data_IF_282507853424
#
_entry.id   IF_282507853424
#
_cell.length_a   1.000
_cell.length_b   1.000
_cell.length_c   1.000
_cell.angle_alpha   90.00
_cell.angle_beta   90.00
_cell.angle_gamma   90.00
#
_symmetry.space_group_name_H-M   'P 1'
#
loop_
_entity.id
_entity.type
_entity.pdbx_description
1 polymer ?
#
# COMPACT_ATOMS: atom_id res chain seq x y z
N UNK A 1 56.04 -12.50 -10.61
CA UNK A 1 55.09 -13.69 -10.81
C UNK A 1 55.24 -13.22 -9.21
N UNK A 2 53.54 -13.21 -9.17
CA UNK A 2 52.62 -12.76 -7.78
C UNK A 2 51.60 -13.44 -7.70
N UNK A 3 50.79 -14.20 -7.62
CA UNK A 3 49.39 -15.04 -7.76
C UNK A 3 48.80 -14.51 -7.19
N UNK A 4 47.43 -13.93 -7.05
CA UNK A 4 46.37 -13.23 -6.90
C UNK A 4 45.54 -14.38 -6.48
N UNK A 5 44.97 -14.77 -5.49
CA UNK A 5 43.94 -15.89 -5.06
C UNK A 5 42.79 -15.11 -5.43
N UNK A 6 41.98 -15.42 -6.09
CA UNK A 6 40.65 -15.27 -6.03
C UNK A 6 40.10 -15.27 -5.12
N UNK A 7 39.28 -14.59 -3.88
CA UNK A 7 38.42 -14.72 -3.16
C UNK A 7 37.02 -14.87 -3.62
N UNK A 8 36.90 -16.16 -4.22
CA UNK A 8 35.43 -16.48 -4.70
C UNK A 8 34.29 -16.35 -3.67
N UNK A 9 33.19 -15.06 -4.01
CA UNK A 9 32.18 -15.09 -3.56
C UNK A 9 31.18 -16.52 -3.40
N UNK A 10 31.20 -16.72 -1.83
CA UNK A 10 30.35 -17.88 -1.55
C UNK A 10 29.34 -16.90 -0.16
N UNK A 11 28.57 -16.37 -0.64
CA UNK A 11 27.83 -16.11 0.39
C UNK A 11 26.22 -14.80 -0.41
N UNK A 12 26.25 -15.37 -1.70
CA UNK A 12 25.21 -15.18 -2.24
C UNK A 12 23.78 -16.13 -2.85
N UNK A 13 24.18 -17.21 -2.37
CA UNK A 13 23.63 -18.20 -3.20
C UNK A 13 22.86 -19.13 -2.22
N UNK A 14 22.60 -18.64 -1.08
CA UNK A 14 22.15 -19.92 0.32
C UNK A 14 21.02 -19.32 0.82
N UNK A 15 20.54 -17.62 0.53
CA UNK A 15 18.97 -17.63 0.70
C UNK A 15 18.06 -17.73 -0.99
N UNK A 16 18.56 -17.90 -1.47
CA UNK A 16 17.59 -18.10 -2.82
C UNK A 16 16.91 -19.82 -2.48
N UNK A 17 16.90 -20.05 -1.39
CA UNK A 17 16.29 -21.39 -0.93
C UNK A 17 14.52 -21.55 -1.08
N UNK A 18 13.72 -21.93 -1.54
CA UNK A 18 12.63 -22.59 -1.86
C UNK A 18 11.72 -21.23 -1.45
N UNK A 19 11.77 -20.51 -2.85
CA UNK A 19 10.09 -20.00 -3.46
C UNK A 19 9.57 -20.86 -3.86
N UNK A 20 8.10 -21.35 -3.17
CA UNK A 20 6.87 -22.22 -3.94
C UNK A 20 6.71 -21.83 -5.19
N UNK A 21 6.79 -22.77 -5.95
CA UNK A 21 5.77 -22.75 -6.85
C UNK A 21 4.82 -21.06 -7.35
N UNK A 22 4.01 -21.11 -6.31
CA UNK A 22 3.14 -20.16 -6.39
C UNK A 22 3.76 -18.77 -5.76
N UNK A 23 4.50 -18.78 -5.37
CA UNK A 23 5.37 -17.53 -3.98
C UNK A 23 5.94 -16.70 -5.89
N UNK A 24 6.22 -17.74 -6.41
CA UNK A 24 7.05 -17.86 -7.86
C UNK A 24 6.09 -16.99 -9.01
N UNK A 25 4.90 -17.89 -8.97
CA UNK A 25 4.12 -16.84 -9.91
C UNK A 25 3.37 -15.85 -9.61
N UNK A 26 2.73 -15.55 -8.10
CA UNK A 26 2.37 -14.31 -7.75
C UNK A 26 3.43 -13.43 -8.13
N UNK A 27 4.57 -13.73 -7.38
CA UNK A 27 6.13 -12.76 -7.92
C UNK A 27 5.86 -12.48 -9.57
N UNK A 28 5.37 -13.69 -10.51
CA UNK A 28 5.83 -13.59 -11.74
C UNK A 28 4.67 -12.96 -12.32
N UNK A 29 3.64 -12.83 -12.36
CA UNK A 29 2.19 -12.35 -12.66
C UNK A 29 2.42 -10.80 -12.14
N UNK A 30 3.21 -10.40 -11.01
CA UNK A 30 3.55 -9.27 -10.45
C UNK A 30 4.98 -8.39 -11.27
N UNK A 31 5.33 -9.32 -11.63
CA UNK A 31 6.80 -9.03 -12.68
C UNK A 31 6.25 -9.12 -14.09
N UNK A 32 5.77 -9.55 -14.84
CA UNK A 32 5.85 -9.74 -15.79
C UNK A 32 4.20 -9.27 -16.27
N UNK A 33 3.44 -7.95 -15.31
CA UNK A 33 2.77 -7.31 -16.05
C UNK A 33 3.37 -5.71 -15.19
N UNK A 34 4.39 -5.62 -15.11
CA UNK A 34 5.02 -4.24 -15.58
C UNK A 34 6.25 -3.49 -14.34
N UNK A 35 6.07 -4.68 -13.75
CA UNK A 35 7.38 -4.03 -12.19
C UNK A 35 8.67 -3.77 -12.88
N UNK A 36 9.20 -4.91 -14.48
CA UNK A 36 10.89 -4.97 -15.16
C UNK A 36 10.60 -4.65 -16.43
N UNK A 37 9.93 -4.18 -17.32
CA UNK A 37 10.42 -4.08 -18.53
C UNK A 37 12.07 -2.80 -18.59
N UNK A 38 13.48 -3.62 -18.17
CA UNK A 38 14.25 -2.85 -18.46
C UNK A 38 15.06 -2.77 -17.31
N UNK A 39 14.77 -3.44 -15.96
CA UNK A 39 16.23 -3.42 -15.22
C UNK A 39 16.86 -4.17 -14.61
N UNK A 40 17.70 -4.71 -14.46
CA UNK A 40 18.48 -5.76 -13.64
C UNK A 40 18.02 -5.50 -12.46
N UNK A 41 17.20 -5.17 -11.26
CA UNK A 41 17.11 -4.87 -10.15
C UNK A 41 17.73 -6.03 -9.52
N UNK A 42 18.63 -6.02 -8.78
CA UNK A 42 19.46 -6.61 -7.97
C UNK A 42 18.17 -7.54 -7.30
N UNK A 43 17.99 -8.83 -6.82
CA UNK A 43 17.15 -9.03 -6.11
C UNK A 43 17.35 -9.40 -4.54
N UNK A 44 18.27 -8.12 -4.45
CA UNK A 44 18.48 -7.38 -3.11
C UNK A 44 17.00 -6.72 -2.78
N UNK A 45 16.22 -7.31 -2.18
CA UNK A 45 15.75 -6.50 -1.24
C UNK A 45 14.77 -5.48 -2.03
N UNK A 46 13.38 -5.15 -2.37
CA UNK A 46 12.08 -4.97 -2.57
C UNK A 46 11.20 -5.52 -1.81
N UNK A 47 10.79 -4.52 -1.36
CA UNK A 47 9.64 -4.69 0.29
C UNK A 47 8.34 -5.53 -0.55
N UNK A 48 8.40 -5.57 -2.12
CA UNK A 48 7.57 -6.76 -2.29
C UNK A 48 7.77 -8.05 -2.33
N UNK A 49 8.97 -8.55 -2.57
CA UNK A 49 10.31 -9.43 -2.14
C UNK A 49 9.73 -9.70 -1.07
N UNK A 50 9.43 -9.05 0.24
CA UNK A 50 9.51 -9.39 1.19
C UNK A 50 7.74 -9.82 2.38
N UNK A 51 6.96 -9.00 1.27
CA UNK A 51 5.31 -9.49 1.68
C UNK A 51 5.34 -11.50 1.03
N UNK A 52 6.01 -11.24 -0.07
CA UNK A 52 5.92 -12.62 -0.67
C UNK A 52 6.78 -13.76 0.15
N UNK A 53 7.15 -13.41 1.33
CA UNK A 53 8.17 -14.24 2.25
C UNK A 53 7.86 -14.74 3.52
N UNK A 54 7.39 -13.26 4.07
CA UNK A 54 6.06 -13.55 5.07
C UNK A 54 4.70 -14.46 5.50
N UNK A 55 4.22 -14.17 4.03
CA UNK A 55 3.24 -14.44 3.92
C UNK A 55 2.77 -15.93 3.00
N UNK A 56 1.75 -16.57 3.31
CA UNK A 56 1.58 -17.98 3.13
C UNK A 56 0.78 -17.42 1.02
N UNK A 57 0.78 -18.38 0.68
CA UNK A 57 0.32 -17.71 -1.19
C UNK A 57 -1.14 -17.91 -0.83
N UNK A 58 -2.36 -18.30 0.32
CA UNK A 58 -3.59 -17.93 0.02
C UNK A 58 -4.20 -17.06 0.97
N UNK A 59 -2.90 -16.26 2.16
CA UNK A 59 -2.87 -15.15 2.75
C UNK A 59 -2.73 -13.98 1.60
N UNK A 60 -1.30 -14.08 0.33
CA UNK A 60 -1.50 -13.33 -1.11
C UNK A 60 -2.65 -13.35 -1.13
N UNK A 61 -3.11 -14.22 -1.63
CA UNK A 61 -4.61 -14.15 -2.55
C UNK A 61 -5.93 -13.61 -1.25
N UNK A 62 -5.73 -13.61 -0.34
CA UNK A 62 -6.43 -12.90 0.31
C UNK A 62 -6.35 -11.01 0.65
N UNK A 63 -5.06 -11.04 0.06
CA UNK A 63 -4.41 -9.63 -0.01
C UNK A 63 -4.79 -8.89 -0.91
N UNK A 64 -4.88 -9.42 -1.98
CA UNK A 64 -4.90 -9.23 -3.68
C UNK A 64 -6.39 -8.85 -3.37
N UNK A 65 -7.62 -9.75 -3.47
CA UNK A 65 -8.65 -9.46 -3.30
C UNK A 65 -9.31 -8.29 -2.43
N UNK A 66 -8.42 -8.63 -1.09
CA UNK A 66 -8.47 -7.19 -0.54
C UNK A 66 -8.42 -6.17 -1.41
N UNK A 67 -7.42 -5.72 -1.52
CA UNK A 67 -7.32 -4.67 -2.74
C UNK A 67 -7.71 -4.77 -3.53
N UNK A 68 -8.58 -5.12 -4.51
CA UNK A 68 -9.77 -5.51 -5.61
C UNK A 68 -10.52 -4.70 -4.89
N UNK A 69 -11.31 -5.30 -3.60
CA UNK A 69 -12.96 -4.64 -3.04
C UNK A 69 -12.35 -3.12 -2.82
N UNK A 70 -10.90 -2.85 -2.02
CA UNK A 70 -10.66 -1.31 -2.08
C UNK A 70 -10.58 -0.53 -2.98
N UNK A 71 -9.76 -1.07 -3.94
CA UNK A 71 -9.55 -0.14 -5.80
C UNK A 71 -11.06 -0.17 -6.25
N UNK A 72 -12.17 -0.93 -6.57
CA UNK A 72 -13.09 -0.85 -6.56
C UNK A 72 -14.24 -0.49 -6.19
N UNK A 73 -14.19 -0.14 -4.68
CA UNK A 73 -15.05 0.78 -4.02
C UNK A 73 -15.07 1.98 -4.41
N UNK A 74 -15.94 2.82 -4.25
CA UNK A 74 -16.21 4.22 -4.34
C UNK A 74 -15.31 5.23 -3.49
N UNK A 75 -14.95 5.07 -1.91
CA UNK A 75 -14.71 5.60 -1.32
C UNK A 75 -13.64 5.09 -0.16
N UNK A 76 -12.93 4.18 -1.15
CA UNK A 76 -11.59 3.42 -1.17
C UNK A 76 -11.63 2.70 0.06
N UNK A 77 -12.70 2.52 0.92
CA UNK A 77 -12.76 1.24 2.12
C UNK A 77 -13.48 0.18 1.51
N UNK A 78 -13.83 -0.79 2.45
CA UNK A 78 -14.21 -2.18 2.62
C UNK A 78 -14.08 -2.48 3.73
N UNK A 79 -15.40 -2.91 3.97
CA UNK A 79 -15.99 -3.71 5.35
C UNK A 79 -15.13 -5.18 5.64
N UNK A 80 -15.11 -5.38 6.91
CA UNK A 80 -14.86 -6.42 7.52
C UNK A 80 -15.44 -7.39 6.98
N UNK A 81 -17.11 -7.36 7.26
CA UNK A 81 -17.37 -8.51 6.25
C UNK A 81 -17.83 -8.26 4.84
N UNK A 82 -17.12 -7.57 4.30
CA UNK A 82 -17.06 -7.64 2.39
C UNK A 82 -16.05 -8.88 1.93
N UNK A 83 -14.51 -8.39 3.25
CA UNK A 83 -13.34 -9.47 3.01
C UNK A 83 -13.77 -10.88 3.63
N UNK A 84 -14.65 -10.69 4.75
CA UNK A 84 -14.50 -12.42 5.38
C UNK A 84 -15.75 -13.36 4.17
N UNK A 85 -16.42 -12.78 3.43
CA UNK A 85 -17.33 -13.49 2.26
C UNK A 85 -16.90 -13.64 1.60
N UNK A 86 -15.46 -13.50 1.35
CA UNK A 86 -14.47 -14.02 0.64
C UNK A 86 -13.61 -15.71 0.84
N UNK A 87 -13.48 -15.62 2.05
CA UNK A 87 -13.16 -16.62 2.72
C UNK A 87 -13.33 -18.21 2.08
N UNK A 88 -14.16 -18.56 1.29
CA UNK A 88 -14.55 -19.88 0.88
C UNK A 88 -14.52 -19.78 -0.56
N UNK A 89 -14.01 -18.32 -1.28
CA UNK A 89 -13.89 -18.53 -2.50
C UNK A 89 -11.81 -18.33 -2.38
N UNK A 90 -11.06 -18.24 -1.17
CA UNK A 90 -9.87 -18.07 -1.55
C UNK A 90 -9.03 -19.70 -2.32
N UNK A 91 -8.04 -18.99 -2.79
CA UNK A 91 -7.56 -20.38 -3.55
C UNK A 91 -5.94 -20.23 -3.26
N UNK A 92 -5.21 -21.21 -3.15
CA UNK A 92 -5.24 -22.70 -3.45
C UNK A 92 -6.21 -23.46 -2.27
N UNK A 93 -6.45 -22.42 -0.89
CA UNK A 93 -7.20 -23.40 0.47
C UNK A 93 -8.15 -21.96 0.72
N UNK A 94 -8.83 -22.73 0.97
CA UNK A 94 -10.01 -21.70 1.51
C UNK A 94 -10.10 -21.72 3.31
N UNK A 95 -9.82 -20.45 3.62
CA UNK A 95 -9.48 -19.90 5.22
C UNK A 95 -11.38 -20.22 6.01
N UNK A 96 -11.08 -20.46 7.56
CA UNK A 96 -11.91 -20.00 8.10
C UNK A 96 -12.28 -18.52 8.28
N UNK A 97 -13.72 -17.81 8.66
CA UNK A 97 -13.45 -16.71 8.99
C UNK A 97 -12.59 -15.97 9.99
N UNK A 98 -12.53 -16.57 11.27
CA UNK A 98 -11.79 -16.49 12.01
C UNK A 98 -10.54 -16.15 11.73
N UNK A 99 -9.65 -16.94 10.61
CA UNK A 99 -8.26 -17.01 10.32
C UNK A 99 -8.15 -16.30 9.53
N UNK A 100 -9.43 -15.66 8.36
CA UNK A 100 -9.25 -14.55 7.94
C UNK A 100 -9.28 -13.16 8.80
N UNK A 101 -9.88 -13.23 9.33
CA UNK A 101 -9.62 -12.02 10.79
C UNK A 101 -8.40 -11.97 11.31
N UNK A 102 -7.66 -13.07 11.63
CA UNK A 102 -6.44 -12.90 12.46
C UNK A 102 -5.41 -12.86 11.06
N UNK A 103 -5.25 -12.91 9.99
CA UNK A 103 -4.10 -12.52 8.59
C UNK A 103 -4.74 -10.85 8.73
N UNK A 104 -6.00 -10.37 8.62
CA UNK A 104 -6.31 -8.81 8.57
C UNK A 104 -5.33 -8.13 9.45
N UNK A 105 -5.95 -8.80 10.73
CA UNK A 105 -4.79 -7.85 12.12
C UNK A 105 -3.45 -8.01 11.50
N UNK A 106 -2.69 -9.34 11.18
CA UNK A 106 -1.37 -8.23 10.71
C UNK A 106 -1.21 -8.06 9.97
N UNK A 107 -1.62 -7.69 8.97
CA UNK A 107 -1.92 -6.88 8.04
C UNK A 107 -1.63 -5.08 8.52
N UNK A 108 -2.85 -5.07 8.93
CA UNK A 108 -2.98 -3.82 9.60
C UNK A 108 -1.63 -3.41 10.85
N UNK A 109 -1.05 -4.64 11.76
CA UNK A 109 0.39 -5.03 12.38
C UNK A 109 1.30 -4.35 11.79
N UNK A 110 1.33 -4.71 10.45
CA UNK A 110 2.76 -4.69 9.71
C UNK A 110 2.43 -3.44 8.50
N UNK A 111 1.08 -2.52 8.93
CA UNK A 111 1.05 -1.44 7.92
C UNK A 111 1.13 -1.53 6.50
N UNK A 112 0.40 -2.99 6.17
CA UNK A 112 -0.63 -3.09 5.04
C UNK A 112 -1.67 -2.44 4.86
N UNK A 113 -2.42 -2.83 5.81
CA UNK A 113 -4.02 -1.65 5.96
C UNK A 113 -3.73 -1.24 6.84
N UNK A 114 -4.87 -0.38 7.17
CA UNK A 114 -5.36 0.30 8.22
C UNK A 114 -6.74 -0.02 8.23
N UNK A 115 -7.38 -0.13 10.16
CA UNK A 115 -8.81 -0.56 10.07
C UNK A 115 -9.09 0.44 11.26
N UNK A 116 -10.12 1.05 10.74
CA UNK A 116 -11.27 2.03 11.22
C UNK A 116 -12.67 1.05 11.76
N UNK A 117 -13.19 1.22 12.55
CA UNK A 117 -14.07 0.72 12.87
C UNK A 117 -15.08 -0.63 12.26
N UNK A 118 -14.16 -1.42 11.83
CA UNK A 118 -14.50 -2.51 11.09
C UNK A 118 -14.27 -2.59 9.24
N UNK A 119 -13.57 -1.48 9.59
CA UNK A 119 -13.38 -0.82 7.30
C UNK A 119 -11.99 -1.27 7.40
N UNK A 120 -11.72 -1.40 6.56
CA UNK A 120 -10.07 -1.68 5.83
C UNK A 120 -10.11 -0.42 4.75
N UNK A 121 -8.81 0.20 4.59
CA UNK A 121 -8.15 0.71 3.60
C UNK A 121 -6.60 0.25 3.41
N UNK A 122 -6.02 0.65 2.07
CA UNK A 122 -4.56 1.07 1.71
C UNK A 122 -4.12 1.61 2.74
N UNK A 123 -2.98 0.97 3.72
CA UNK A 123 -2.24 2.18 4.38
C UNK A 123 -1.56 2.94 3.29
N UNK A 124 -0.35 3.80 3.87
CA UNK A 124 0.11 4.37 2.84
C UNK A 124 1.99 3.77 3.02
N UNK A 125 2.11 2.86 3.34
CA UNK A 125 3.14 2.04 3.71
C UNK A 125 2.52 0.88 1.45
N UNK A 126 1.78 0.55 2.00
CA UNK A 126 0.74 -0.58 0.85
C UNK A 126 1.35 0.44 -0.43
N UNK A 127 0.61 1.74 -0.40
CA UNK A 127 0.43 2.30 -1.45
C UNK A 127 2.04 2.79 -2.02
N UNK A 128 2.90 3.09 -1.26
CA UNK A 128 4.26 3.45 -1.95
C UNK A 128 4.70 2.51 -1.80
N UNK A 129 4.96 1.17 -1.98
CA UNK A 129 5.51 -0.15 -2.11
C UNK A 129 5.04 -0.84 -3.25
N UNK A 130 3.88 -0.73 -3.33
CA UNK A 130 3.00 -1.21 -4.55
C UNK A 130 2.75 -0.54 -5.66
N UNK A 131 3.14 0.59 -5.80
CA UNK A 131 2.79 2.23 -6.46
C UNK A 131 2.77 1.47 -8.27
N UNK A 132 4.12 1.31 -8.57
CA UNK A 132 4.14 0.74 -9.80
C UNK A 132 3.19 -0.43 -9.77
N UNK A 133 3.26 -1.39 -9.29
CA UNK A 133 2.03 -2.16 -9.65
C UNK A 133 0.51 -2.11 -9.70
N UNK A 134 0.50 -1.37 -8.40
CA UNK A 134 -1.52 -1.13 -8.70
C UNK A 134 -1.63 0.39 -10.08
N UNK A 135 -0.41 0.78 -10.49
CA UNK A 135 -0.57 1.69 -11.89
C UNK A 135 -0.82 0.76 -12.81
N UNK A 136 -0.05 -0.68 -12.77
CA UNK A 136 -0.30 -1.17 -13.92
C UNK A 136 -1.59 -1.96 -14.12
N UNK A 137 -1.72 -3.09 -13.14
CA UNK A 137 -2.63 -3.67 -13.21
C UNK A 137 -4.09 -3.17 -13.15
N UNK A 138 -4.06 -1.87 -12.21
CA UNK A 138 -5.86 -1.26 -12.21
C UNK A 138 -5.63 0.22 -12.66
N UNK A 139 -5.29 0.31 -13.32
CA UNK A 139 -5.08 1.73 -14.16
C UNK A 139 -6.48 2.21 -14.39
N UNK A 140 -7.18 1.61 -15.36
CA UNK A 140 -8.54 1.72 -14.89
C UNK A 140 -9.27 1.94 -14.10
N UNK A 141 -9.05 1.79 -12.92
CA UNK A 141 -9.72 1.90 -11.82
C UNK A 141 -9.64 3.10 -10.80
N UNK A 142 -7.44 3.16 -10.73
CA UNK A 142 -7.09 4.18 -9.96
C UNK A 142 -6.91 5.81 -11.06
N UNK A 143 -7.27 6.58 -9.94
CA UNK A 143 -7.09 8.26 -10.42
C UNK A 143 -5.57 8.77 -10.26
N UNK A 144 -5.31 9.79 -10.68
CA UNK A 144 -3.85 10.21 -9.81
C UNK A 144 -4.89 12.00 -9.50
N UNK A 145 -3.83 12.28 -8.18
CA UNK A 145 -4.28 13.62 -7.56
C UNK A 145 -3.90 14.50 -8.65
N UNK A 146 -4.88 15.50 -8.91
CA UNK A 146 -5.02 16.31 -9.38
C UNK A 146 -3.94 17.82 -9.36
N UNK A 147 -3.15 17.54 -8.12
CA UNK A 147 -2.14 18.31 -7.00
C UNK A 147 -0.81 17.88 -7.26
N UNK A 148 -0.98 16.84 -6.60
CA UNK A 148 0.26 15.92 -6.20
C UNK A 148 0.55 15.17 -7.28
N UNK A 149 -0.03 14.58 -8.33
CA UNK A 149 -0.28 13.50 -9.54
C UNK A 149 0.70 12.25 -8.88
N UNK A 150 0.16 11.87 -7.60
CA UNK A 150 0.40 10.27 -7.31
C UNK A 150 -0.49 9.93 -7.44
N UNK A 151 -0.71 8.25 -7.27
CA UNK A 151 -2.24 7.40 -7.15
C UNK A 151 -3.14 8.06 -5.93
N UNK A 152 -4.28 8.64 -6.15
CA UNK A 152 -5.40 8.47 -5.31
C UNK A 152 -6.56 7.45 -5.27
N UNK A 153 -6.64 6.90 -4.15
CA UNK A 153 -7.60 5.99 -3.67
C UNK A 153 -8.30 6.50 -2.84
N UNK A 154 -8.14 7.26 -1.70
CA UNK A 154 -9.20 8.13 -1.68
C UNK A 154 -9.27 10.23 -1.31
N UNK A 155 -10.09 10.66 -1.49
CA UNK A 155 -10.35 11.95 -1.84
C UNK A 155 -11.24 12.46 -2.34
N UNK A 156 -11.57 13.65 -2.61
CA UNK A 156 -12.41 14.42 -3.21
C UNK A 156 -12.76 14.36 -4.83
N UNK A 157 -13.52 14.25 -5.25
CA UNK A 157 -13.91 14.00 -7.04
C UNK A 157 -14.66 15.16 -7.19
N UNK A 158 -13.81 16.10 -8.60
CA UNK A 158 -14.96 17.34 -9.00
C UNK A 158 -15.66 16.67 -10.09
N UNK A 159 -17.12 16.75 -9.18
CA UNK A 159 -18.64 16.82 -10.23
C UNK A 159 -18.59 16.93 -11.56
N UNK A 160 -17.90 18.02 -12.27
CA UNK A 160 -17.98 18.00 -13.39
C UNK A 160 -16.72 17.45 -14.26
N UNK A 161 -15.75 17.22 -14.07
CA UNK A 161 -14.21 16.63 -14.78
C UNK A 161 -14.13 15.42 -14.58
N UNK A 162 -14.43 15.08 -13.33
CA UNK A 162 -13.79 13.64 -12.48
C UNK A 162 -12.42 13.76 -12.26
N UNK A 163 -11.90 14.78 -11.74
CA UNK A 163 -10.73 15.23 -11.51
C UNK A 163 -10.57 14.54 -10.05
N UNK A 164 -9.79 14.14 -9.26
CA UNK A 164 -9.45 13.89 -7.91
C UNK A 164 -8.45 14.02 -7.30
N UNK A 165 -8.69 14.96 -6.23
CA UNK A 165 -7.70 15.50 -5.04
C UNK A 165 -7.27 14.19 -3.88
N UNK A 166 -6.45 13.57 -3.22
CA UNK A 166 -6.17 13.93 -1.70
C UNK A 166 -7.03 14.72 -1.15
N UNK A 167 -7.49 13.87 0.00
CA UNK A 167 -8.08 15.10 1.46
C UNK A 167 -6.76 16.31 2.12
N UNK A 168 -5.86 15.81 2.33
CA UNK A 168 -4.23 16.58 2.93
C UNK A 168 -3.95 17.28 1.53
N UNK A 169 -3.73 17.24 -0.23
CA UNK A 169 -4.02 17.94 -0.86
C UNK A 169 -5.01 19.07 -0.90
N UNK A 170 -6.43 18.55 -1.16
CA UNK A 170 -7.35 19.56 -1.25
C UNK A 170 -7.24 20.50 0.16
N UNK A 171 -7.10 20.05 1.06
CA UNK A 171 -7.30 20.99 2.63
C UNK A 171 -5.76 21.81 2.34
N UNK A 172 -4.38 21.38 1.81
CA UNK A 172 -3.60 22.85 1.44
C UNK A 172 -4.03 23.87 0.15
N UNK A 173 -4.40 23.36 -0.56
CA UNK A 173 -4.76 23.72 -1.63
C UNK A 173 -5.94 24.52 -2.06
N UNK A 174 -6.85 24.39 -1.11
CA UNK A 174 -8.32 25.19 -0.75
C UNK A 174 -8.05 25.98 -0.15
N UNK A 175 -7.17 26.20 1.11
CA UNK A 175 -6.63 26.52 2.41
C UNK A 175 -7.22 28.08 2.22
N UNK A 176 -8.16 28.69 2.79
CA UNK A 176 -8.48 29.82 2.89
C UNK A 176 -9.18 30.99 1.96
N UNK A 177 -9.46 30.25 1.00
CA UNK A 177 -10.28 30.38 -0.07
C UNK A 177 -11.60 30.35 0.29
N UNK A 178 -12.75 31.22 0.14
CA UNK A 178 -14.40 31.85 0.50
C UNK A 178 -15.13 31.06 -1.03
N UNK A 179 -14.04 30.84 -2.71
CA UNK A 179 -14.58 30.27 -3.35
C UNK A 179 -13.86 29.38 -4.14
N UNK A 180 -13.93 28.03 -3.41
CA UNK A 180 -13.29 27.10 -3.99
C UNK A 180 -12.79 26.86 -5.24
N UNK A 181 -12.07 26.69 -6.26
CA UNK A 181 -12.72 25.87 -7.85
C UNK A 181 -11.28 24.99 -8.10
N UNK A 182 -12.17 23.88 -8.63
CA UNK A 182 -11.35 22.81 -9.09
C UNK A 182 -10.39 23.38 -9.98
N UNK A 183 -8.99 22.48 -9.86
CA UNK A 183 -7.77 23.15 -10.14
C UNK A 183 -7.87 23.15 -12.05
N UNK A 184 -8.88 21.72 -12.24
CA UNK A 184 -8.64 21.54 -13.61
C UNK A 184 -9.85 22.26 -14.15
N UNK A 185 -11.06 22.15 -14.35
CA UNK A 185 -12.05 22.71 -15.06
C UNK A 185 -12.50 24.24 -14.56
N UNK A 186 -11.71 24.75 -13.45
CA UNK A 186 -12.06 26.36 -12.74
C UNK A 186 -13.48 25.94 -12.03
N UNK A 187 -14.17 25.32 -12.46
CA UNK A 187 -15.71 25.08 -11.79
C UNK A 187 -15.48 25.23 -10.13
N UNK A 188 -16.95 25.75 -9.79
CA UNK A 188 -16.34 25.79 -8.09
C UNK A 188 -16.81 24.38 -7.47
N UNK A 189 -16.24 24.40 -7.09
CA UNK A 189 -15.41 22.97 -5.75
C UNK A 189 -17.08 22.72 -4.53
N UNK A 190 -17.90 21.84 -4.96
CA UNK A 190 -18.95 21.83 -3.67
C UNK A 190 -18.77 21.13 -2.16
N UNK A 191 -17.39 20.18 -2.23
CA UNK A 191 -17.09 19.81 -1.21
C UNK A 191 -16.68 20.66 0.20
N UNK A 192 -16.76 20.19 0.97
CA UNK A 192 -15.99 20.25 2.65
C UNK A 192 -14.58 20.67 2.46
N UNK A 193 -13.94 21.54 2.53
CA UNK A 193 -12.48 21.61 2.89
C UNK A 193 -12.17 20.83 4.03
N UNK A 194 -11.35 19.53 3.73
CA UNK A 194 -11.25 19.14 5.60
C UNK A 194 -10.04 19.95 5.73
N UNK A 195 -9.69 19.89 7.07
CA UNK A 195 -8.98 20.27 8.17
C UNK A 195 -8.01 19.67 8.50
N UNK A 196 -6.88 19.79 8.15
CA UNK A 196 -5.35 18.77 8.30
C UNK A 196 -5.19 19.50 9.62
N UNK A 197 -5.72 19.21 10.36
CA UNK A 197 -4.48 19.76 12.31
C UNK A 197 -4.04 18.72 12.30
N UNK A 198 -2.41 19.18 12.17
CA UNK A 198 -1.40 18.44 12.38
C UNK A 198 -1.25 16.82 12.95
N UNK A 199 -1.65 16.12 12.80
CA UNK A 199 -1.79 14.65 13.53
C UNK A 199 -0.21 14.17 13.30
N UNK A 200 0.63 14.91 13.96
CA UNK A 200 1.97 14.90 14.49
C UNK A 200 2.85 13.67 15.20
N UNK A 201 2.76 12.87 15.52
CA UNK A 201 2.56 11.76 16.62
C UNK A 201 3.52 12.43 17.76
N UNK A 202 2.96 12.75 18.75
CA UNK A 202 3.56 12.41 20.17
C UNK A 202 4.49 11.49 20.36
N UNK A 203 5.70 12.06 20.21
CA UNK A 203 6.74 11.41 20.63
C UNK A 203 7.29 12.33 21.98
N UNK A 204 7.29 11.22 23.51
CA UNK A 204 7.61 12.18 24.04
C UNK A 204 8.74 12.54 24.45
N UNK A 205 9.14 13.58 25.11
CA UNK A 205 10.59 13.77 25.62
C UNK A 205 11.35 12.83 25.64
N UNK A 206 12.67 13.07 25.47
CA UNK A 206 13.53 11.39 26.38
C UNK A 206 13.70 12.24 27.98
N UNK A 207 13.84 10.97 28.57
CA UNK A 207 13.03 11.16 30.26
C UNK A 207 15.11 11.51 30.65
N UNK A 208 14.90 12.53 31.01
CA UNK A 208 16.08 13.18 31.73
C UNK A 208 16.50 11.85 33.11
N UNK A 209 17.65 11.05 33.08
CA UNK A 209 17.97 10.40 34.10
C UNK A 209 18.46 11.47 35.10
N UNK A 210 18.28 11.26 36.65
CA UNK A 210 18.92 12.01 37.74
C UNK A 210 20.55 11.23 37.51
N UNK A 211 21.61 12.75 37.19
CA UNK A 211 22.62 12.38 37.62
C UNK A 211 22.70 12.49 39.34
N UNK A 212 22.93 11.35 40.10
CA UNK A 212 23.60 10.85 40.97
C UNK A 212 24.50 11.41 41.18
N UNK A 213 25.11 12.56 41.79
CA UNK A 213 26.61 12.93 42.59
C UNK A 213 26.69 12.39 43.55
N UNK A 214 28.13 12.08 43.80
CA UNK A 214 28.73 11.84 44.78
C UNK A 214 29.17 12.70 45.52
#
# INVERSE_FOLDING_TARGET
>A
MGGGRRVTGECSVVMAAALNESHRRFLQTMMSQGILEGSMINLAETEITRMAFDYTETELELFKKTMDLVLESENGMVSSTDILNLADQLQPKKMKKKEVEQVLQRFVQEKWLCENDGEYILSTRCIMELEQYIRNMYQDLVKECNICHNITIQGQTCEVCGAKIHFPCAAKYFRGRDDPCCPNCRRFWPHEIPDVSRSEQSMPPPSSTPKMRR
#
